data_IF_839995851533
#
_entry.id   IF_839995851533
#
_cell.length_a   1.000
_cell.length_b   1.000
_cell.length_c   1.000
_cell.angle_alpha   90.00
_cell.angle_beta   90.00
_cell.angle_gamma   90.00
#
_symmetry.space_group_name_H-M   'P 1'
#
loop_
_entity.id
_entity.type
_entity.pdbx_description
1 polymer ?
#
# COMPACT_ATOMS: atom_id res chain seq x y z
N UNK A 1 -5.57 4.83 -20.05
CA UNK A 1 -5.18 4.03 -18.75
C UNK A 1 -3.58 4.37 -18.16
N UNK A 2 -3.49 5.60 -17.23
CA UNK A 2 -2.03 5.87 -17.14
C UNK A 2 -0.99 4.92 -16.49
N UNK A 3 -0.05 4.23 -16.29
CA UNK A 3 0.94 3.96 -15.78
C UNK A 3 1.43 4.53 -14.46
N UNK A 4 1.14 4.11 -13.35
CA UNK A 4 1.75 4.64 -12.05
C UNK A 4 3.02 3.83 -11.46
N UNK A 5 4.00 4.87 -10.60
CA UNK A 5 5.00 3.73 -10.16
C UNK A 5 5.36 4.77 -8.98
N UNK A 6 5.49 4.18 -7.74
CA UNK A 6 6.26 4.17 -6.68
C UNK A 6 7.53 4.29 -6.70
N UNK A 7 8.14 5.36 -6.53
CA UNK A 7 9.90 5.94 -6.73
C UNK A 7 10.41 6.04 -5.53
N UNK A 8 9.50 6.13 -4.33
CA UNK A 8 9.86 6.44 -3.29
C UNK A 8 8.58 5.58 -1.86
N UNK A 9 9.18 5.32 -1.41
CA UNK A 9 8.22 4.74 0.25
C UNK A 9 8.88 5.53 1.41
N UNK A 10 8.09 6.50 2.06
CA UNK A 10 9.18 6.96 3.81
C UNK A 10 7.85 6.04 4.46
N UNK A 11 9.00 4.99 5.04
CA UNK A 11 8.41 4.91 6.53
C UNK A 11 8.55 5.71 7.68
N UNK A 12 7.16 6.32 7.91
CA UNK A 12 7.21 7.36 9.00
C UNK A 12 6.47 5.83 10.49
N UNK A 13 6.44 5.10 10.41
CA UNK A 13 6.13 4.03 11.62
C UNK A 13 7.46 3.99 12.21
N UNK A 14 7.03 3.40 13.45
CA UNK A 14 8.40 2.71 14.24
C UNK A 14 8.37 0.99 14.29
N UNK A 15 8.15 0.52 13.10
CA UNK A 15 8.50 -0.55 12.81
C UNK A 15 9.05 -0.81 11.31
N UNK A 16 9.41 -1.70 10.82
CA UNK A 16 9.56 -2.86 9.77
C UNK A 16 8.67 -2.25 8.87
N UNK A 17 8.86 -2.16 7.30
CA UNK A 17 7.87 -2.72 6.52
C UNK A 17 8.61 -3.42 5.50
N UNK A 18 7.97 -4.57 5.22
CA UNK A 18 8.19 -5.67 4.62
C UNK A 18 7.32 -5.51 2.59
N UNK A 19 8.00 -4.93 1.89
CA UNK A 19 7.36 -4.45 1.14
C UNK A 19 6.99 -6.37 -0.23
N UNK A 20 6.49 -6.50 -0.67
CA UNK A 20 6.24 -7.33 -1.47
C UNK A 20 4.82 -7.41 -2.71
N UNK A 21 5.59 -7.44 -3.84
CA UNK A 21 5.23 -6.95 -5.42
C UNK A 21 4.54 -7.99 -5.59
N UNK A 22 3.56 -8.20 -5.79
CA UNK A 22 2.54 -9.36 -6.31
C UNK A 22 2.61 -9.51 -7.55
N UNK A 23 2.30 -8.97 -8.64
CA UNK A 23 2.52 -8.75 -9.73
C UNK A 23 4.18 -9.16 -10.69
N UNK A 24 4.82 -8.94 -9.82
CA UNK A 24 6.05 -9.06 -9.80
C UNK A 24 7.20 -10.61 -9.27
N UNK A 25 6.18 -11.34 -9.10
CA UNK A 25 6.99 -13.04 -8.64
C UNK A 25 7.01 -12.44 -7.31
N UNK A 26 6.28 -11.33 -6.72
CA UNK A 26 6.55 -11.39 -4.63
C UNK A 26 7.89 -11.10 -4.68
N UNK A 27 8.33 -10.73 -5.65
CA UNK A 27 9.86 -9.54 -5.16
C UNK A 27 9.55 -9.26 -4.26
N UNK A 28 10.31 -9.05 -3.18
CA UNK A 28 10.37 -8.09 -1.81
C UNK A 28 11.85 -7.63 -1.52
N UNK A 29 10.91 -6.49 -0.75
CA UNK A 29 12.49 -5.24 -0.19
C UNK A 29 11.79 -4.97 1.17
N UNK A 30 12.95 -4.23 1.74
CA UNK A 30 12.72 -3.71 3.13
C UNK A 30 12.76 -2.90 3.57
N UNK A 31 12.12 -1.97 4.20
CA UNK A 31 12.59 -0.61 4.91
C UNK A 31 12.37 -0.67 6.42
N UNK A 32 13.84 -0.26 7.01
CA UNK A 32 13.58 -0.29 8.39
C UNK A 32 12.72 0.88 8.82
N UNK A 33 12.44 0.79 10.52
CA UNK A 33 11.81 1.88 10.87
C UNK A 33 12.00 3.40 10.71
N UNK A 34 11.21 4.62 10.28
CA UNK A 34 11.74 5.60 10.08
C UNK A 34 12.17 6.20 9.36
N UNK A 35 13.06 5.16 8.06
CA UNK A 35 13.60 5.59 6.91
C UNK A 35 12.69 5.83 5.54
N UNK A 36 13.48 6.00 4.85
CA UNK A 36 12.85 6.49 3.53
C UNK A 36 13.66 5.41 2.46
N UNK A 37 13.10 4.45 1.10
CA UNK A 37 13.68 3.44 0.22
C UNK A 37 13.62 4.49 -1.01
N UNK A 38 14.22 3.98 -2.21
CA UNK A 38 13.73 4.72 -3.26
C UNK A 38 13.81 3.33 -3.89
N UNK A 39 12.73 3.33 -5.04
CA UNK A 39 12.22 2.49 -5.67
C UNK A 39 11.89 2.93 -7.13
N UNK A 40 10.86 1.43 -7.65
CA UNK A 40 11.02 1.61 -8.81
C UNK A 40 9.79 0.82 -9.14
N UNK A 41 8.49 0.71 -8.73
CA UNK A 41 7.46 0.01 -8.19
C UNK A 41 6.12 -0.02 -9.24
N UNK A 42 5.91 -0.41 -9.90
CA UNK A 42 4.45 -0.53 -10.41
C UNK A 42 3.13 -0.85 -9.61
N UNK A 43 2.40 0.53 -9.43
CA UNK A 43 0.70 -0.11 -8.86
C UNK A 43 -0.02 -0.86 -9.98
N UNK A 44 -0.12 -2.27 -9.42
CA UNK A 44 -0.51 -2.70 -10.25
C UNK A 44 -2.10 -2.76 -10.47
N UNK A 45 -2.49 -2.41 -11.67
CA UNK A 45 -4.17 -2.23 -12.16
C UNK A 45 -5.12 -3.73 -11.05
N UNK A 46 -5.93 -3.44 -10.48
CA UNK A 46 -7.09 -4.27 -10.29
C UNK A 46 -8.69 -4.07 -10.09
N UNK A 47 -8.97 -5.38 -11.17
CA UNK A 47 -10.26 -4.89 -11.61
C UNK A 47 -11.43 -6.09 -10.77
N UNK A 48 -10.52 -6.74 -10.16
CA UNK A 48 -12.33 -7.77 -9.08
C UNK A 48 -11.22 -8.15 -8.05
N UNK A 49 -12.01 -9.33 -7.30
CA UNK A 49 -11.33 -9.63 -5.62
C UNK A 49 -10.74 -11.00 -6.59
N UNK A 50 -10.49 -12.05 -7.80
CA UNK A 50 -9.92 -12.55 -7.87
C UNK A 50 -8.62 -12.42 -8.00
N UNK A 51 -8.09 -11.37 -8.38
CA UNK A 51 -7.33 -10.55 -8.86
C UNK A 51 -6.13 -9.99 -7.68
N UNK A 52 -6.65 -10.92 -5.97
CA UNK A 52 -5.60 -10.92 -5.22
C UNK A 52 -4.09 -11.22 -5.14
N UNK A 53 -3.53 -11.93 -5.97
CA UNK A 53 -2.41 -12.27 -6.03
C UNK A 53 -1.43 -10.92 -6.95
N UNK A 54 -2.01 -9.93 -7.25
CA UNK A 54 -1.57 -8.72 -7.99
C UNK A 54 -1.36 -7.57 -6.98
N UNK A 55 -1.27 -7.20 -5.84
CA UNK A 55 -1.27 -5.67 -5.47
C UNK A 55 -0.02 -5.86 -4.85
N UNK A 56 0.61 -4.83 -3.77
CA UNK A 56 1.40 -4.48 -3.78
C UNK A 56 1.35 -4.55 -1.89
N UNK A 57 1.82 -5.77 -1.33
CA UNK A 57 1.71 -6.12 0.05
C UNK A 57 3.01 -5.41 1.34
N UNK A 58 2.33 -4.58 1.88
CA UNK A 58 3.23 -3.73 3.24
C UNK A 58 2.73 -4.66 4.43
N UNK A 59 3.72 -5.51 5.03
CA UNK A 59 3.94 -5.90 6.17
C UNK A 59 4.50 -5.53 7.04
N UNK A 60 3.39 -5.19 8.19
CA UNK A 60 4.37 -4.40 8.55
C UNK A 60 3.98 -4.81 10.53
N UNK A 61 5.39 -5.21 11.28
CA UNK A 61 5.04 -5.64 12.18
C UNK A 61 4.29 -4.92 13.43
N UNK A 62 3.72 -5.10 14.38
CA UNK A 62 2.94 -4.62 15.62
C UNK A 62 2.83 -5.17 15.93
N UNK A 63 3.01 -4.20 17.65
CA UNK A 63 3.16 -4.17 18.89
C UNK A 63 1.77 -3.23 19.45
N UNK A 64 0.78 -3.71 19.14
CA UNK A 64 -0.77 -3.43 20.06
C UNK A 64 -1.05 -4.13 21.27
N UNK A 65 -1.16 -3.56 22.40
CA UNK A 65 -1.26 -4.00 23.61
C UNK A 65 -0.89 -5.62 23.53
N UNK A 66 0.60 -5.65 23.35
CA UNK A 66 1.13 -6.79 24.10
C UNK A 66 0.69 -8.12 23.04
N UNK A 67 0.12 -7.95 22.14
CA UNK A 67 0.20 -8.33 20.88
C UNK A 67 0.81 -8.38 19.89
N UNK A 68 1.71 -9.32 20.14
CA UNK A 68 2.81 -9.69 18.68
C UNK A 68 2.18 -10.11 17.63
N UNK A 69 1.64 -8.82 15.89
CA UNK A 69 1.31 -9.50 14.94
C UNK A 69 1.68 -8.51 14.18
N UNK A 70 1.18 -8.83 12.35
CA UNK A 70 1.51 -8.42 11.33
C UNK A 70 0.44 -8.00 10.93
N UNK A 71 0.57 -6.32 10.18
CA UNK A 71 -0.55 -5.97 9.96
C UNK A 71 -0.50 -6.22 8.00
N UNK A 72 -1.05 -6.26 7.51
CA UNK A 72 -1.11 -6.45 5.72
C UNK A 72 -2.17 -5.19 5.45
N UNK A 73 -1.06 -4.62 4.35
CA UNK A 73 -1.82 -3.30 3.96
C UNK A 73 -1.80 -3.75 2.22
N UNK A 74 -2.57 -3.78 1.20
CA UNK A 74 -2.48 -4.07 0.17
C UNK A 74 -2.99 -2.68 -0.37
N UNK A 75 -1.73 -2.37 -1.52
CA UNK A 75 -2.16 -1.60 -2.51
C UNK A 75 -1.63 -1.52 -3.88
N UNK A 76 -3.20 -1.13 -4.72
CA UNK A 76 -3.60 -1.21 -5.67
C UNK A 76 -4.32 0.16 -6.59
N UNK A 77 -3.93 0.16 -7.67
CA UNK A 77 -4.63 1.08 -8.54
C UNK A 77 -6.28 0.53 -9.03
N UNK A 78 -7.39 1.11 -9.04
CA UNK A 78 -8.43 0.63 -9.35
C UNK A 78 -8.95 0.86 -11.25
N UNK A 79 -8.93 -0.29 -11.83
CA UNK A 79 -9.33 -0.94 -13.17
C UNK A 79 -10.50 0.02 -13.51
N UNK A 80 -11.34 -0.18 -12.69
CA UNK A 80 -13.09 0.84 -13.20
C UNK A 80 -12.59 2.40 -12.93
N UNK A 81 -12.25 2.97 -12.02
CA UNK A 81 -11.98 4.26 -12.14
C UNK A 81 -11.43 4.92 -13.10
N UNK A 82 -12.17 6.20 -13.37
CA UNK A 82 -11.79 7.22 -14.18
C UNK A 82 -10.85 7.77 -14.37
N UNK A 83 -10.43 8.39 -12.61
CA UNK A 83 -9.09 8.76 -12.10
C UNK A 83 -8.34 8.54 -11.90
N UNK A 84 -8.25 6.63 -12.30
CA UNK A 84 -6.47 5.74 -12.20
C UNK A 84 -6.28 6.19 -10.54
N UNK A 85 -7.62 6.10 -9.50
CA UNK A 85 -7.19 5.73 -8.15
C UNK A 85 -6.20 5.08 -7.42
N UNK A 86 -5.50 5.06 -7.02
CA UNK A 86 -4.81 4.32 -6.10
C UNK A 86 -5.34 3.89 -4.99
N UNK A 87 -6.06 2.90 -4.81
CA UNK A 87 -6.63 2.38 -3.01
C UNK A 87 -5.30 1.54 -2.55
N UNK A 88 -6.16 1.30 -1.10
CA UNK A 88 -5.93 0.35 -0.30
C UNK A 88 -6.86 -0.33 0.95
N UNK A 89 -6.44 -1.33 1.16
CA UNK A 89 -7.25 -2.11 2.06
C UNK A 89 -6.44 -2.94 3.59
N UNK A 90 -6.62 -3.19 4.50
CA UNK A 90 -6.07 -3.62 5.37
C UNK A 90 -6.58 -4.67 6.03
N UNK A 91 -5.70 -5.78 6.61
CA UNK A 91 -6.33 -7.20 6.53
C UNK A 91 -5.57 -8.09 5.84
N UNK A 92 -6.02 -9.41 6.95
CA UNK A 92 -4.84 -10.26 6.46
C UNK A 92 -5.21 -11.34 5.12
N UNK A 93 -6.29 -10.45 4.57
CA UNK A 93 -7.25 -10.96 3.06
C UNK A 93 -7.20 -9.75 2.60
N UNK A 94 -7.32 -9.79 0.86
CA UNK A 94 -7.26 -8.66 0.28
C UNK A 94 -8.89 -8.52 -0.31
N UNK A 95 -9.19 -7.05 -0.31
CA UNK A 95 -10.69 -6.97 -0.53
C UNK A 95 -10.94 -5.62 -1.62
N UNK A 96 -11.02 -6.29 -2.52
CA UNK A 96 -11.38 -4.89 -3.58
C UNK A 96 -12.88 -4.47 -3.54
N UNK A 97 -13.10 -3.30 -3.57
CA UNK A 97 -14.00 -2.16 -3.55
C UNK A 97 -14.87 -2.17 -2.27
N UNK A 98 -14.46 -3.00 -1.35
CA UNK A 98 -15.12 -3.45 -0.04
C UNK A 98 -15.79 -1.66 0.79
N UNK A 99 -16.95 -1.97 1.04
CA UNK A 99 -17.51 -0.36 1.77
C UNK A 99 -16.94 0.01 2.53
N UNK A 100 -16.45 -0.48 3.19
CA UNK A 100 -15.82 -0.17 4.72
C UNK A 100 -14.17 -0.32 4.84
N UNK A 101 -13.71 -1.67 4.16
CA UNK A 101 -12.34 -2.12 4.47
C UNK A 101 -11.50 -1.42 3.59
N UNK A 102 -12.14 -1.22 2.06
CA UNK A 102 -11.03 -0.87 0.79
C UNK A 102 -11.15 1.34 0.90
N UNK A 103 -10.49 1.65 0.77
CA UNK A 103 -10.28 3.54 1.11
C UNK A 103 -9.28 3.78 -0.37
N UNK A 104 -9.69 4.83 -0.48
CA UNK A 104 -8.48 6.00 -1.39
C UNK A 104 -7.32 5.96 -0.44
N UNK A 105 -6.10 5.94 -0.96
CA UNK A 105 -5.32 6.43 -0.25
C UNK A 105 -5.19 7.89 -0.60
N UNK A 106 -4.69 8.79 0.95
CA UNK A 106 -4.74 10.11 0.80
C UNK A 106 -3.99 10.91 -0.07
N UNK A 107 -4.19 12.12 -0.49
CA UNK A 107 -3.04 13.00 -1.23
C UNK A 107 -3.24 12.99 -2.92
N UNK A 108 -1.85 13.29 -3.52
CA UNK A 108 -1.64 12.83 -4.78
C UNK A 108 -2.16 11.60 -5.55
N UNK A 109 -2.92 10.60 -5.20
CA UNK A 109 -3.36 9.59 -5.36
C UNK A 109 -4.09 9.25 -6.81
N UNK A 110 -4.06 10.28 -7.52
CA UNK A 110 -4.81 10.06 -9.10
C UNK A 110 -4.42 9.98 -10.31
N UNK A 111 -4.61 9.64 -11.33
CA UNK A 111 -3.67 9.18 -12.74
C UNK A 111 -2.81 8.96 -12.25
N UNK A 112 -1.33 8.78 -13.72
CA UNK A 112 -0.43 7.90 -13.82
C UNK A 112 0.57 8.47 -13.34
N UNK A 113 1.91 8.28 -12.76
CA UNK A 113 3.25 8.55 -13.01
C UNK A 113 3.90 8.31 -12.19
N UNK A 114 4.99 9.07 -11.43
CA UNK A 114 5.86 8.93 -10.62
C UNK A 114 4.87 9.34 -9.22
N UNK A 115 5.05 8.68 -8.34
CA UNK A 115 4.36 8.89 -6.99
C UNK A 115 5.55 8.41 -5.47
N UNK A 116 5.01 9.35 -4.62
CA UNK A 116 6.22 9.20 -3.52
C UNK A 116 4.91 8.78 -2.23
N UNK A 117 5.27 7.21 -1.73
CA UNK A 117 3.96 6.68 -1.03
C UNK A 117 4.89 7.16 0.67
N UNK A 118 3.86 7.97 1.42
CA UNK A 118 3.83 7.52 2.91
C UNK A 118 3.29 6.94 3.68
N UNK A 119 3.69 6.16 4.49
CA UNK A 119 3.26 5.59 5.42
C UNK A 119 3.60 6.07 6.81
N UNK A 120 2.18 6.31 7.56
CA UNK A 120 2.50 6.51 8.88
C UNK A 120 1.27 6.12 9.64
N UNK A 121 1.51 5.32 11.47
CA UNK A 121 -0.23 5.45 12.15
C UNK A 121 -0.17 6.94 12.63
N UNK A 122 -1.78 7.19 12.71
CA UNK A 122 -2.15 8.35 13.15
C UNK A 122 -1.88 7.92 14.80
N UNK A 123 -2.52 8.93 15.93
CA UNK A 123 -2.76 9.36 17.09
C UNK A 123 -3.29 8.11 18.20
N UNK A 124 -4.49 7.79 17.08
CA UNK A 124 -5.47 6.26 17.34
C UNK A 124 -4.78 5.23 16.96
N UNK A 125 -3.63 4.70 16.47
CA UNK A 125 -2.58 3.87 15.96
C UNK A 125 -3.05 2.91 14.56
N UNK A 126 -4.11 3.59 14.01
CA UNK A 126 -4.66 3.87 12.50
C UNK A 126 -3.71 3.79 11.19
N UNK A 127 -3.29 3.41 10.49
CA UNK A 127 -2.96 3.57 8.92
C UNK A 127 -3.05 4.96 8.45
N UNK A 128 -2.46 5.72 7.96
CA UNK A 128 -2.23 6.69 7.11
C UNK A 128 -1.71 6.50 5.70
N UNK A 129 -1.90 6.27 4.58
CA UNK A 129 -1.29 6.27 3.38
C UNK A 129 -1.84 7.53 2.95
N UNK A 130 -0.83 7.94 1.99
CA UNK A 130 -0.51 9.08 1.57
C UNK A 130 0.49 9.18 0.06
N UNK A 131 -0.02 9.65 -0.73
CA UNK A 131 0.82 10.30 -1.90
C UNK A 131 1.15 11.59 -1.87
N UNK A 132 2.26 11.67 -1.94
CA UNK A 132 2.51 13.17 -2.13
C UNK A 132 3.69 13.59 -3.05
#
# INVERSE_FOLDING_TARGET
MALTYITKIMNKTQSEIVIVVGEKNNESYVIQSLETGDFNIAVPWVGNQGEAWKPIRLSIETNKENVFGTDTIWVFQDYWSDDSYIMYCIGDEFHYKHDTLTREVKGFNKGGGRKILRIMRDKNGEYDLRMV
#
